data_IF_523625528490
#
_entry.id   IF_523625528490
#
_cell.length_a   1.000
_cell.length_b   1.000
_cell.length_c   1.000
_cell.angle_alpha   90.00
_cell.angle_beta   90.00
_cell.angle_gamma   90.00
#
_symmetry.space_group_name_H-M   'P 1'
#
loop_
_entity.id
_entity.type
_entity.pdbx_description
1 polymer ?
#
# COMPACT_ATOMS: atom_id res chain seq x y z
N UNK A 1 -8.91 9.42 6.19
CA UNK A 1 -8.56 8.20 6.81
C UNK A 1 -7.12 7.78 7.75
N UNK A 2 -5.86 7.19 7.53
CA UNK A 2 -5.40 7.08 8.29
C UNK A 2 -4.79 8.01 9.75
N UNK A 3 -4.88 9.54 9.44
CA UNK A 3 -4.97 10.32 10.23
C UNK A 3 -6.03 10.68 11.25
N UNK A 4 -7.12 10.20 10.38
CA UNK A 4 -8.47 10.53 11.20
C UNK A 4 -8.94 8.85 12.07
N UNK A 5 -8.17 8.03 12.35
CA UNK A 5 -7.70 7.10 12.98
C UNK A 5 -8.70 5.62 12.36
N UNK A 6 -8.54 5.31 11.12
CA UNK A 6 -8.99 4.18 10.93
C UNK A 6 -7.98 3.23 11.01
N UNK A 7 -9.05 2.35 11.34
CA UNK A 7 -8.13 0.73 12.34
C UNK A 7 -7.07 0.14 11.52
N UNK A 8 -6.68 -0.67 12.48
CA UNK A 8 -5.38 -1.47 11.57
C UNK A 8 -5.86 -2.51 10.81
N UNK A 9 -5.05 -2.80 9.40
CA UNK A 9 -5.43 -3.36 8.19
C UNK A 9 -6.50 -3.06 7.77
N UNK A 10 -7.31 -1.61 7.64
CA UNK A 10 -7.81 -1.17 6.80
C UNK A 10 -7.19 -1.17 5.55
N UNK A 11 -7.83 -1.58 4.22
CA UNK A 11 -7.67 -1.51 3.28
C UNK A 11 -8.42 -0.24 2.29
N UNK A 12 -8.20 0.41 1.36
CA UNK A 12 -8.51 1.09 0.65
C UNK A 12 -8.14 0.70 -0.66
N UNK A 13 -9.08 0.32 -1.75
CA UNK A 13 -9.00 0.16 -2.89
C UNK A 13 -9.82 0.84 -3.70
N UNK A 14 -9.71 1.31 -4.79
CA UNK A 14 -10.16 2.12 -6.28
C UNK A 14 -9.89 1.39 -7.55
N UNK A 15 -10.36 1.64 -8.81
CA UNK A 15 -9.99 1.22 -10.03
C UNK A 15 -9.60 2.11 -10.65
N UNK A 16 -9.22 3.79 -10.09
CA UNK A 16 -9.01 4.20 -11.01
C UNK A 16 -7.74 5.21 -10.10
N UNK A 17 -7.04 6.06 -10.41
CA UNK A 17 -6.65 7.28 -9.50
C UNK A 17 -6.16 8.37 -10.47
N UNK A 18 -6.56 9.19 -10.46
CA UNK A 18 -6.53 10.46 -10.61
C UNK A 18 -5.17 11.19 -10.67
N UNK A 19 -4.94 11.04 -9.70
CA UNK A 19 -3.44 11.54 -9.11
C UNK A 19 -2.28 10.92 -8.43
N UNK A 20 -2.02 9.42 -9.04
CA UNK A 20 -1.34 8.51 -8.21
C UNK A 20 0.13 8.80 -8.19
N UNK A 21 0.82 8.77 -7.40
CA UNK A 21 2.15 9.36 -6.71
C UNK A 21 3.33 7.85 -6.57
N UNK A 22 3.98 7.58 -7.03
CA UNK A 22 5.51 6.87 -5.97
C UNK A 22 6.25 7.73 -5.85
N UNK A 23 7.26 7.05 -6.23
CA UNK A 23 8.43 7.45 -4.93
C UNK A 23 8.89 8.64 -5.48
N UNK A 24 9.58 9.41 -4.65
CA UNK A 24 9.91 11.02 -5.21
C UNK A 24 9.16 12.08 -6.12
N UNK A 25 8.04 11.81 -5.17
CA UNK A 25 6.84 12.78 -6.27
C UNK A 25 6.48 11.96 -7.65
N UNK A 26 7.16 11.01 -8.39
CA UNK A 26 6.97 10.93 -9.51
C UNK A 26 5.15 10.11 -9.91
N UNK A 27 4.71 10.47 -11.00
CA UNK A 27 3.57 10.40 -11.77
C UNK A 27 3.08 8.54 -11.54
N UNK A 28 2.40 8.06 -11.04
CA UNK A 28 1.77 6.46 -10.81
C UNK A 28 0.60 6.56 -11.94
N UNK A 29 1.21 5.99 -13.04
CA UNK A 29 -0.58 5.89 -13.72
C UNK A 29 -1.22 4.78 -13.30
N UNK A 30 -2.34 4.66 -13.25
CA UNK A 30 -3.12 3.40 -12.58
C UNK A 30 -4.41 3.66 -13.40
N UNK A 31 -4.52 3.51 -14.79
CA UNK A 31 -5.81 3.19 -15.61
C UNK A 31 -7.09 2.65 -14.75
N UNK A 32 -7.96 2.78 -14.82
CA UNK A 32 -9.34 2.29 -14.78
C UNK A 32 -9.56 0.71 -15.06
N UNK A 33 -9.52 0.34 -14.22
CA UNK A 33 -9.92 -1.62 -14.59
C UNK A 33 -8.58 -1.94 -15.15
N UNK A 34 -7.44 -1.64 -15.10
CA UNK A 34 -6.26 -2.03 -15.62
C UNK A 34 -5.09 -3.01 -14.77
N UNK A 35 -5.62 -2.65 -13.18
CA UNK A 35 -4.59 -3.17 -12.23
C UNK A 35 -5.80 -3.22 -10.60
N UNK A 36 -4.93 -3.23 -9.68
CA UNK A 36 -5.24 -3.08 -8.35
C UNK A 36 -4.44 -2.28 -7.39
N UNK A 37 -5.62 -1.18 -7.44
CA UNK A 37 -4.62 -0.12 -6.64
C UNK A 37 -5.17 -0.23 -5.80
N UNK A 38 -4.40 -0.05 -4.62
CA UNK A 38 -4.72 0.14 -2.77
C UNK A 38 -4.08 0.57 -2.27
N UNK A 39 -4.44 0.94 -0.75
CA UNK A 39 -3.14 1.53 0.27
C UNK A 39 -3.78 0.52 1.51
N UNK A 40 -3.06 0.47 2.18
CA UNK A 40 -3.07 -0.26 3.36
C UNK A 40 -2.72 0.53 4.85
N UNK A 41 -3.45 0.55 5.56
CA UNK A 41 -2.92 1.18 6.97
C UNK A 41 -2.64 0.37 8.22
N UNK A 42 -0.88 0.59 8.53
CA UNK A 42 -0.52 -0.19 9.63
C UNK A 42 -0.40 0.39 10.73
N UNK A 43 -0.50 -0.21 11.95
CA UNK A 43 0.04 0.52 12.84
C UNK A 43 0.89 -0.20 14.17
N UNK A 44 2.42 -0.62 13.43
CA UNK A 44 2.73 -1.61 13.90
C UNK A 44 2.74 -0.82 15.56
N UNK A 45 3.51 -1.97 16.24
CA UNK A 45 3.89 -2.02 17.87
C UNK A 45 5.36 -1.89 17.78
N UNK A 46 6.43 -1.06 16.78
CA UNK A 46 7.55 -1.05 16.81
C UNK A 46 8.45 0.42 16.27
N UNK A 47 9.68 0.70 16.90
CA UNK A 47 9.54 2.27 16.98
C UNK A 47 9.94 2.44 15.22
N UNK A 48 9.55 4.42 15.12
CA UNK A 48 9.21 4.44 13.71
C UNK A 48 10.82 4.03 13.07
N UNK A 49 11.92 4.54 13.75
CA UNK A 49 13.21 3.88 12.83
C UNK A 49 13.20 2.70 12.38
N UNK A 50 12.23 1.63 12.62
CA UNK A 50 12.12 0.45 12.36
C UNK A 50 10.58 0.23 10.78
N UNK A 51 10.29 1.35 10.62
CA UNK A 51 9.56 1.21 9.31
C UNK A 51 9.68 0.89 8.06
N UNK A 52 11.30 1.25 7.50
CA UNK A 52 11.94 0.31 6.69
C UNK A 52 12.03 -0.84 6.52
N UNK A 53 11.20 -1.39 7.42
CA UNK A 53 10.61 -3.15 7.27
C UNK A 53 9.36 -2.96 6.39
N UNK A 54 8.74 -2.29 6.87
CA UNK A 54 7.09 -2.43 5.96
C UNK A 54 7.27 -2.63 4.83
N UNK A 55 8.04 -2.20 4.15
CA UNK A 55 8.23 -2.21 2.03
C UNK A 55 8.99 -3.55 2.08
N UNK A 56 9.75 -3.89 2.83
CA UNK A 56 10.37 -5.44 2.70
C UNK A 56 9.38 -6.28 3.06
N UNK A 57 8.11 -6.53 4.00
CA UNK A 57 7.37 -7.42 4.43
C UNK A 57 6.64 -7.17 3.11
N UNK A 58 6.16 -6.07 3.11
CA UNK A 58 5.14 -5.82 1.73
C UNK A 58 5.57 -6.98 0.36
N UNK A 59 6.95 -6.51 -0.10
CA UNK A 59 7.30 -7.21 -1.28
C UNK A 59 7.35 -8.64 -0.81
N UNK A 60 7.85 -9.57 0.19
CA UNK A 60 7.39 -10.59 0.50
C UNK A 60 6.04 -10.92 0.56
N UNK A 61 5.11 -10.73 1.30
CA UNK A 61 3.61 -10.62 1.05
C UNK A 61 3.12 -11.18 -0.28
N UNK A 62 3.47 -9.87 -1.18
CA UNK A 62 3.13 -9.82 -2.59
C UNK A 62 3.56 -10.82 -3.57
N UNK A 63 4.59 -11.58 -3.55
CA UNK A 63 5.32 -12.31 -3.61
C UNK A 63 4.89 -13.83 -3.33
N UNK A 64 4.45 -14.49 -2.10
CA UNK A 64 3.67 -15.44 -1.92
C UNK A 64 2.31 -15.19 -2.61
N UNK A 65 1.95 -13.95 -2.13
CA UNK A 65 0.30 -13.95 -2.91
C UNK A 65 0.25 -14.28 -3.82
N UNK A 66 0.89 -14.24 -4.94
CA UNK A 66 0.65 -14.39 -6.09
C UNK A 66 1.56 -15.60 -6.77
N UNK A 67 2.54 -16.08 -6.30
CA UNK A 67 2.82 -17.69 -5.89
C UNK A 67 2.11 -18.73 -5.49
N UNK A 68 1.07 -18.32 -4.65
CA UNK A 68 0.32 -19.62 -4.04
C UNK A 68 -1.54 -19.51 -4.65
N UNK A 69 -0.93 -18.44 -5.85
CA UNK A 69 -2.50 -19.12 -7.01
C UNK A 69 -2.11 -19.81 -7.58
#
# INVERSE_FOLDING_TARGET
>A
LAQQGAEEGTVVVTEEQAAGRGRLSRGWYSPFGKGLWFSLILRPDFAPVEAPKCPLMAAVALTKAFHKM
#
